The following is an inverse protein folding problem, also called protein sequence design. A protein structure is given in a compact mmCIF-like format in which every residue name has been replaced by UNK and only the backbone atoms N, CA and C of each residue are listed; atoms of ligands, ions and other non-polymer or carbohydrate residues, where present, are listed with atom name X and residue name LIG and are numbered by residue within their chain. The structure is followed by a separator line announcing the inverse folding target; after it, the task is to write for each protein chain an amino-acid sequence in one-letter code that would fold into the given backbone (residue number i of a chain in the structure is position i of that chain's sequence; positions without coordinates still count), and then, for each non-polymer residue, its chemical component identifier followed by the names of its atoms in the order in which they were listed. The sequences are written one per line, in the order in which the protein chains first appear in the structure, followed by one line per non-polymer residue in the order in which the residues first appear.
data_IF_347238128430
#
_entry.id   IF_347238128430
#
_cell.length_a   1.000
_cell.length_b   1.000
_cell.length_c   1.000
_cell.angle_alpha   90.00
_cell.angle_beta   90.00
_cell.angle_gamma   90.00
#
_symmetry.space_group_name_H-M   'P 1'
#
loop_
_entity.id
_entity.type
_entity.pdbx_description
1 polymer ?
#
# COMPACT_ATOMS: atom_id res chain seq x y z
N UNK A 1 -20.17 -24.10 -1.77
CA UNK A 1 -21.22 -23.05 -1.68
C UNK A 1 -20.53 -22.13 -0.21
N UNK A 2 -20.37 -22.27 0.41
CA UNK A 2 -19.64 -21.57 1.51
C UNK A 2 -18.24 -20.41 0.58
N UNK A 3 -17.16 -21.35 0.32
CA UNK A 3 -16.44 -20.54 -0.09
C UNK A 3 -16.97 -19.50 -1.30
N UNK A 4 -17.76 -19.91 -2.04
CA UNK A 4 -18.28 -18.55 -3.35
C UNK A 4 -19.17 -17.62 -2.67
N UNK A 5 -19.91 -17.78 -1.49
CA UNK A 5 -20.09 -16.45 -0.49
C UNK A 5 -19.41 -15.97 -0.08
N UNK A 6 -18.28 -16.71 0.39
CA UNK A 6 -17.03 -15.79 1.32
C UNK A 6 -16.29 -15.25 0.00
N UNK A 7 -16.12 -15.49 -1.06
CA UNK A 7 -15.61 -14.97 -2.40
C UNK A 7 -16.59 -14.01 -2.88
N UNK A 8 -18.31 -13.92 -2.75
CA UNK A 8 -18.82 -12.62 -2.66
C UNK A 8 -18.12 -11.09 -1.88
N UNK A 9 -18.11 -11.43 -0.95
CA UNK A 9 -17.76 -10.66 0.28
C UNK A 9 -16.31 -10.07 -0.07
N UNK A 10 -15.31 -10.69 -0.21
CA UNK A 10 -13.80 -11.09 -0.42
C UNK A 10 -13.84 -9.78 -1.65
N UNK A 11 -12.42 -8.85 -1.52
CA UNK A 11 -12.45 -8.14 -2.34
C UNK A 11 -11.12 -7.97 -2.40
N UNK A 12 -10.71 -8.98 -2.99
CA UNK A 12 -9.41 -9.32 -3.28
C UNK A 12 -8.69 -7.89 -4.34
N UNK A 13 -7.36 -7.66 -3.77
CA UNK A 13 -6.87 -6.44 -4.34
C UNK A 13 -5.44 -6.54 -4.62
N UNK A 14 -4.83 -5.68 -5.80
CA UNK A 14 -3.48 -5.91 -5.99
C UNK A 14 -3.10 -4.23 -5.67
N UNK A 15 -2.15 -4.17 -5.11
CA UNK A 15 -1.27 -2.96 -4.90
C UNK A 15 0.09 -2.90 -5.29
N UNK A 16 0.48 -2.12 -6.45
CA UNK A 16 1.44 -1.34 -6.84
C UNK A 16 2.19 0.03 -6.19
N UNK A 17 3.30 -0.43 -4.97
CA UNK A 17 4.38 0.47 -4.28
C UNK A 17 4.98 1.26 -5.52
N UNK A 18 4.16 2.49 -5.78
CA UNK A 18 5.54 3.10 -6.70
C UNK A 18 6.09 4.46 -5.79
N UNK A 19 7.19 4.85 -6.48
CA UNK A 19 8.04 5.89 -5.53
C UNK A 19 7.33 7.38 -5.90
N UNK A 20 6.45 7.84 -6.61
CA UNK A 20 5.75 8.73 -7.10
C UNK A 20 3.95 8.68 -6.65
N UNK A 21 3.45 7.12 -7.02
CA UNK A 21 2.27 7.41 -6.31
C UNK A 21 2.31 5.31 -6.42
N UNK A 22 1.23 5.42 -5.25
CA UNK A 22 0.91 3.78 -5.21
C UNK A 22 -0.47 3.79 -5.63
N UNK A 23 -0.47 2.89 -6.55
CA UNK A 23 -2.32 2.26 -6.83
C UNK A 23 -2.67 1.20 -6.52
N UNK A 24 -4.15 0.90 -6.07
CA UNK A 24 -4.54 -0.08 -5.47
C UNK A 24 -5.50 -0.56 -7.10
N UNK A 25 -5.33 -1.73 -7.42
CA UNK A 25 -6.59 -2.33 -7.70
C UNK A 25 -7.46 -3.59 -7.46
N UNK A 26 -8.93 -3.44 -7.21
CA UNK A 26 -9.69 -4.63 -6.68
C UNK A 26 -10.34 -5.00 -7.74
N UNK A 27 -10.01 -6.31 -7.83
CA UNK A 27 -11.32 -7.72 -8.79
C UNK A 27 -12.52 -6.87 -9.00
N UNK A 28 -12.53 -6.97 -10.10
CA UNK A 28 -14.56 -6.64 -10.47
C UNK A 28 -14.52 -5.08 -10.59
N UNK A 29 -13.58 -4.45 -10.09
CA UNK A 29 -13.71 -2.67 -9.93
C UNK A 29 -12.63 -1.58 -10.28
N UNK A 30 -11.43 -2.47 -10.93
CA UNK A 30 -10.46 -1.99 -11.95
C UNK A 30 -9.67 -1.02 -11.12
N UNK A 31 -9.09 0.01 -11.00
CA UNK A 31 -8.10 0.64 -10.31
C UNK A 31 -8.78 1.76 -9.24
N UNK A 32 -9.11 1.58 -7.89
CA UNK A 32 -9.81 2.21 -7.21
C UNK A 32 -8.92 3.71 -6.36
N UNK A 33 -7.67 3.61 -6.49
CA UNK A 33 -7.15 4.37 -5.56
C UNK A 33 -5.82 4.55 -6.60
N UNK A 34 -5.59 6.11 -6.85
CA UNK A 34 -4.36 6.13 -7.40
C UNK A 34 -3.91 7.66 -6.58
N UNK A 35 -3.19 7.21 -5.73
CA UNK A 35 -2.40 8.62 -4.80
C UNK A 35 -1.56 8.70 -4.58
N UNK A 36 -0.66 9.38 -4.38
CA UNK A 36 0.90 10.00 -4.19
C UNK A 36 1.56 8.97 -2.82
N UNK A 37 2.46 8.83 -3.17
CA UNK A 37 3.30 8.24 -2.12
C UNK A 37 3.80 8.81 -1.31
N UNK A 38 2.78 9.43 -0.37
CA UNK A 38 3.34 10.46 0.64
C UNK A 38 2.59 10.69 1.94
N UNK A 39 3.20 10.68 2.97
CA UNK A 39 2.68 10.59 4.37
C UNK A 39 3.38 12.13 5.25
N UNK A 40 2.21 12.89 5.90
CA UNK A 40 2.56 13.94 6.64
C UNK A 40 2.47 13.51 8.31
N UNK A 41 3.66 13.36 8.70
CA UNK A 41 3.74 13.18 10.09
C UNK A 41 3.96 14.47 11.06
N UNK A 42 3.36 14.46 12.33
CA UNK A 42 3.17 15.13 13.02
C UNK A 42 4.14 14.99 14.36
N UNK A 43 5.50 15.31 14.52
CA UNK A 43 6.11 14.81 15.84
C UNK A 43 5.46 15.84 17.24
N UNK A 44 4.82 15.35 18.14
CA UNK A 44 4.67 15.83 19.61
C UNK A 44 5.74 14.66 20.56
N UNK A 45 5.70 15.55 21.56
CA UNK A 45 6.33 15.18 22.56
C UNK A 45 7.36 13.68 22.57
N UNK A 46 8.21 14.07 21.64
CA UNK A 46 9.07 12.55 21.06
C UNK A 46 8.22 11.66 20.19
N UNK A 47 6.99 12.09 19.82
CA UNK A 47 6.35 10.29 19.23
C UNK A 47 5.80 11.09 18.14
N UNK A 48 5.82 10.20 16.67
CA UNK A 48 6.00 10.81 15.62
C UNK A 48 3.95 10.06 15.20
N UNK A 49 3.48 11.61 14.61
CA UNK A 49 1.61 10.38 14.47
C UNK A 49 1.67 10.93 12.65
N UNK A 50 1.00 10.12 11.97
CA UNK A 50 0.79 10.21 10.82
C UNK A 50 -1.05 11.19 10.79
N UNK A 51 -0.80 12.43 10.09
CA UNK A 51 -1.63 13.24 10.18
C UNK A 51 -2.53 13.09 8.78
N UNK A 52 -1.83 12.58 7.54
CA UNK A 52 -2.51 12.43 6.30
C UNK A 52 -1.68 11.38 5.62
N UNK A 53 -2.15 11.34 4.39
CA UNK A 53 -1.60 10.06 3.30
C UNK A 53 -2.51 10.41 2.28
N UNK A 54 -1.42 10.55 0.98
CA UNK A 54 -1.89 10.59 -0.16
C UNK A 54 -1.90 11.98 -0.68
N UNK A 55 -2.75 11.99 -1.44
CA UNK A 55 -3.40 13.82 -1.68
C UNK A 55 -3.05 14.39 -0.63
N UNK A 56 -4.10 13.97 0.52
CA UNK A 56 -3.55 15.31 1.69
C UNK A 56 -2.84 15.49 1.96
N UNK A 57 -1.60 14.43 1.99
CA UNK A 57 -0.08 14.68 2.59
C UNK A 57 0.24 15.65 1.36
N UNK A 58 -0.23 15.48 0.03
CA UNK A 58 0.92 15.99 -1.06
C UNK A 58 0.40 17.21 -0.66
N UNK A 59 -1.03 18.10 -0.61
CA UNK A 59 -0.86 19.52 -0.37
C UNK A 59 -0.08 20.07 0.71
N UNK A 60 0.21 19.22 1.45
CA UNK A 60 1.45 20.24 2.66
C UNK A 60 2.89 20.28 2.54
N UNK A 61 3.46 19.46 1.07
CA UNK A 61 4.48 19.66 0.76
C UNK A 61 5.20 21.19 0.65
N UNK A 62 5.76 21.38 1.05
CA UNK A 62 6.33 22.89 0.84
C UNK A 62 5.92 23.74 1.56
N UNK A 63 4.32 23.80 2.40
CA UNK A 63 3.84 24.74 3.25
C UNK A 63 3.20 23.44 4.56
N UNK A 64 3.86 22.81 5.20
CA UNK A 64 3.86 21.99 6.17
C UNK A 64 4.15 23.26 7.64
N UNK A 65 2.72 23.35 8.39
CA UNK A 65 3.31 24.18 10.08
C UNK A 65 4.07 23.38 10.57
N UNK A 66 5.03 24.10 11.53
CA UNK A 66 5.84 24.25 12.14
C UNK A 66 5.62 22.38 13.23
N UNK A 67 6.44 21.39 12.99
CA UNK A 67 6.38 20.29 13.74
C UNK A 67 5.67 19.12 12.92
N UNK A 68 5.35 19.84 11.46
CA UNK A 68 4.83 18.79 10.36
C UNK A 68 5.60 18.67 9.68
N UNK A 69 5.94 17.08 9.15
CA UNK A 69 7.26 16.93 7.81
C UNK A 69 6.33 16.20 7.18
N UNK A 70 6.27 16.27 5.89
CA UNK A 70 5.84 14.98 4.61
C UNK A 70 7.28 14.36 4.05
N UNK A 71 6.99 13.03 3.89
CA UNK A 71 8.32 12.40 3.76
C UNK A 71 7.25 11.64 2.66
N UNK A 72 8.38 11.02 1.55
CA UNK A 72 8.24 10.14 0.81
C UNK A 72 8.71 8.81 0.68
N UNK A 73 8.04 7.84 1.40
CA UNK A 73 8.82 6.47 1.68
C UNK A 73 9.94 5.79 1.40
N UNK A 74 9.27 6.02 -0.42
CA UNK A 74 9.78 5.02 -1.46
C UNK A 74 10.32 6.60 -2.51
N UNK A 75 11.97 5.75 -2.37
CA UNK A 75 12.97 6.63 -3.60
C UNK A 75 13.62 5.90 -4.22
N UNK A 76 13.44 6.23 -5.55
CA UNK A 76 14.34 5.47 -6.56
C UNK A 76 14.16 3.66 -6.48
N UNK A 77 12.90 3.53 -5.94
CA UNK A 77 12.80 1.63 -6.48
C UNK A 77 13.16 1.28 -5.13
N UNK A 78 13.32 1.76 -3.65
CA UNK A 78 13.93 1.46 -3.09
C UNK A 78 12.70 1.74 -1.11
N UNK A 79 12.64 0.96 -0.97
CA UNK A 79 11.98 1.75 0.90
C UNK A 79 13.19 2.69 1.33
N UNK A 80 13.07 3.41 1.42
CA UNK A 80 13.70 4.74 2.26
C UNK A 80 13.34 5.26 3.55
N UNK A 81 11.88 4.73 3.85
CA UNK A 81 11.49 5.10 5.33
C UNK A 81 10.51 3.57 5.56
N UNK A 82 11.19 2.53 6.49
CA UNK A 82 10.73 1.59 6.82
C UNK A 82 8.86 1.75 7.40
N UNK A 83 9.00 2.68 8.26
CA UNK A 83 7.64 2.51 9.67
C UNK A 83 6.98 3.66 8.96
N UNK A 84 7.25 4.55 7.89
CA UNK A 84 6.48 5.63 7.47
C UNK A 84 5.90 4.79 6.16
N UNK A 85 6.49 3.43 5.36
CA UNK A 85 5.80 2.95 4.23
C UNK A 85 4.61 2.34 5.03
N UNK A 86 5.20 1.13 5.68
CA UNK A 86 3.92 1.00 6.86
C UNK A 86 3.01 1.18 6.99
N UNK A 87 2.80 2.40 7.41
CA UNK A 87 1.74 3.31 7.86
C UNK A 87 1.09 3.49 6.50
N UNK A 88 1.63 3.96 5.46
CA UNK A 88 1.38 4.20 4.52
C UNK A 88 0.27 3.03 3.90
N UNK A 89 0.89 1.86 3.78
CA UNK A 89 0.45 0.82 3.50
C UNK A 89 -1.17 0.27 4.10
N UNK A 90 -0.78 0.68 5.32
CA UNK A 90 -2.14 0.17 5.96
C UNK A 90 -3.06 0.93 5.92
N UNK A 91 -2.94 2.90 6.29
CA UNK A 91 -3.71 3.40 5.36
C UNK A 91 -5.25 3.48 4.45
N UNK A 92 -3.91 3.25 3.20
CA UNK A 92 -4.49 2.66 1.55
C UNK A 92 -5.17 1.27 1.54
N UNK A 93 -4.97 0.21 2.46
CA UNK A 93 -5.85 -0.94 2.30
C UNK A 93 -7.12 -0.24 2.89
N UNK A 94 -6.91 0.08 4.23
CA UNK A 94 -7.96 0.31 5.19
C UNK A 94 -8.77 1.23 4.40
N UNK A 95 -8.12 2.22 3.55
CA UNK A 95 -9.45 2.89 2.94
C UNK A 95 -9.89 2.33 1.83
N UNK A 96 -9.75 1.45 0.92
CA UNK A 96 -10.12 0.82 0.03
C UNK A 96 -11.12 -0.53 0.63
N UNK A 97 -10.64 -0.88 1.58
CA UNK A 97 -11.28 -2.50 2.56
C UNK A 97 -12.26 -1.64 3.63
N UNK A 98 -12.88 -0.40 3.20
CA UNK A 98 -14.00 -0.03 3.85
C UNK A 98 -15.23 -0.90 4.08
N UNK A 99 -15.53 -1.72 5.20
CA UNK A 99 -16.70 -2.06 5.53
C UNK A 99 -16.96 -3.94 4.16
N UNK A 100 -16.43 -4.24 4.16
CA UNK A 100 -16.21 -5.66 4.47
C UNK A 100 -16.12 -6.67 5.29
N UNK A 101 -17.17 -7.34 5.40
CA UNK A 101 -16.88 -9.21 6.38
C UNK A 101 -16.33 -9.78 6.04
N UNK A 102 -15.44 -9.74 4.35
CA UNK A 102 -14.63 -11.09 4.43
C UNK A 102 -12.98 -10.09 4.12
N UNK A 103 -11.89 -10.60 4.68
CA UNK A 103 -10.29 -10.30 4.75
C UNK A 103 -10.07 -10.39 3.14
N UNK A 104 -9.44 -9.57 2.82
CA UNK A 104 -9.30 -10.02 0.88
C UNK A 104 -7.81 -10.25 1.33
N UNK A 105 -7.77 -11.33 0.24
CA UNK A 105 -6.33 -11.54 -0.39
C UNK A 105 -5.71 -10.53 -1.11
N UNK A 106 -4.25 -9.98 -0.83
CA UNK A 106 -3.71 -9.21 -1.28
C UNK A 106 -2.50 -8.95 -1.89
N UNK A 107 -2.41 -8.98 -3.31
CA UNK A 107 -1.13 -8.92 -4.02
C UNK A 107 -0.51 -7.74 -4.26
N UNK A 108 0.75 -7.64 -3.27
CA UNK A 108 2.00 -6.17 -3.54
C UNK A 108 3.22 -6.54 -4.89
N UNK A 109 2.81 -5.68 -5.30
CA UNK A 109 4.40 -5.17 -6.10
C UNK A 109 5.17 -4.51 -5.30
N UNK A 110 6.30 -5.37 -5.40
CA UNK A 110 7.23 -4.59 -4.41
C UNK A 110 8.69 -4.51 -5.49
N UNK A 111 9.84 -3.12 -5.36
CA UNK A 111 10.71 -3.36 -6.17
C UNK A 111 11.73 -4.69 -5.59
N UNK A 112 12.25 -5.10 -7.15
CA UNK A 112 12.97 -5.79 -7.23
C UNK A 112 14.28 -5.75 -6.46
N UNK A 113 15.09 -4.80 -6.27
CA UNK A 113 15.98 -4.67 -4.95
C UNK A 113 15.72 -5.18 -3.08
N UNK A 114 14.00 -5.55 -2.93
CA UNK A 114 13.94 -5.06 -1.70
C UNK A 114 14.69 -6.30 -0.77
N UNK A 115 14.94 -6.11 0.23
CA UNK A 115 15.65 -6.97 1.19
C UNK A 115 14.65 -7.57 1.75
N UNK A 116 14.92 -8.91 2.37
CA UNK A 116 14.33 -10.04 2.90
C UNK A 116 13.22 -9.36 4.05
N UNK A 117 13.86 -8.52 5.15
CA UNK A 117 13.21 -7.75 6.24
C UNK A 117 12.51 -6.59 5.13
N UNK A 118 12.49 -6.29 4.47
CA UNK A 118 11.22 -5.02 3.71
C UNK A 118 10.09 -5.77 3.21
N UNK A 119 10.40 -7.14 2.91
CA UNK A 119 9.57 -7.96 2.03
C UNK A 119 8.51 -8.35 3.28
N UNK A 120 9.17 -8.93 4.38
CA UNK A 120 8.06 -9.40 5.61
C UNK A 120 7.38 -8.10 6.28
N UNK A 121 8.57 -6.81 5.94
CA UNK A 121 7.54 -5.96 6.89
C UNK A 121 6.30 -5.57 6.21
N UNK A 122 6.63 -5.38 4.84
CA UNK A 122 5.51 -5.36 4.09
C UNK A 122 4.18 -6.13 4.26
N UNK A 123 4.74 -7.52 4.32
CA UNK A 123 4.08 -8.73 4.70
C UNK A 123 3.14 -8.45 5.51
N UNK A 124 3.56 -8.35 6.95
CA UNK A 124 3.17 -8.00 8.16
C UNK A 124 1.61 -6.45 8.32
N UNK A 125 2.56 -5.61 7.35
CA UNK A 125 1.66 -4.30 7.48
C UNK A 125 0.25 -4.84 7.10
N UNK A 126 0.35 -5.37 5.75
CA UNK A 126 -1.07 -5.79 4.88
C UNK A 126 -1.82 -6.74 5.92
N UNK A 127 -1.16 -7.77 6.51
CA UNK A 127 -2.14 -9.00 7.69
C UNK A 127 -2.21 -7.87 9.04
N UNK A 128 -2.09 -6.93 9.66
CA UNK A 128 -1.99 -6.28 10.05
C UNK A 128 -3.01 -5.16 9.60
N UNK A 129 -3.33 -4.78 8.47
CA UNK A 129 -4.43 -3.42 8.14
C UNK A 129 -5.72 -4.69 8.00
N UNK A 130 -5.85 -5.87 7.76
CA UNK A 130 -6.66 -6.98 7.78
C UNK A 130 -6.37 -7.50 6.40
N UNK A 131 -5.64 -8.07 5.94
CA UNK A 131 -5.31 -9.14 4.69
C UNK A 131 -5.19 -10.58 5.40
N UNK A 132 -5.83 -11.26 5.11
CA UNK A 132 -6.35 -12.84 4.89
C UNK A 132 -4.87 -13.12 4.81
N UNK A 133 -4.19 -13.13 2.92
CA UNK A 133 -3.15 -13.60 2.68
C UNK A 133 -2.69 -12.38 1.85
N UNK A 134 -1.18 -12.28 1.77
CA UNK A 134 -0.29 -11.39 1.26
C UNK A 134 0.34 -12.46 0.52
N UNK A 135 0.62 -11.92 -0.96
CA UNK A 135 1.69 -12.06 -2.37
C UNK A 135 2.30 -10.77 -2.25
N UNK A 136 3.45 -11.32 -2.32
CA UNK A 136 4.62 -10.53 -2.77
C UNK A 136 5.26 -10.90 -3.91
N UNK A 137 5.22 -9.65 -4.79
CA UNK A 137 5.55 -10.17 -6.19
C UNK A 137 6.43 -9.14 -6.68
N UNK A 138 7.66 -9.13 -7.70
CA UNK A 138 8.43 -8.54 -8.46
C UNK A 138 7.83 -7.25 -8.50
N UNK A 139 8.30 -5.87 -9.09
CA UNK A 139 7.47 -5.08 -10.39
C UNK A 139 7.59 -5.91 -11.96
N UNK A 140 9.19 -6.24 -12.57
CA UNK A 140 9.25 -6.65 -13.48
C UNK A 140 8.34 -7.97 -13.87
N UNK A 141 8.31 -8.76 -12.75
CA UNK A 141 6.39 -10.26 -12.67
C UNK A 141 5.52 -9.61 -12.96
N UNK A 142 5.53 -8.32 -12.41
CA UNK A 142 3.71 -7.93 -12.04
C UNK A 142 3.36 -6.98 -13.48
N UNK A 143 4.60 -6.83 -14.21
CA UNK A 143 4.56 -5.86 -15.49
C UNK A 143 4.08 -7.43 -16.89
N UNK A 144 4.95 -8.25 -16.51
CA UNK A 144 4.40 -9.59 -17.64
C UNK A 144 3.60 -9.91 -17.34
N UNK A 145 3.03 -9.79 -16.30
CA UNK A 145 1.57 -10.88 -15.91
C UNK A 145 0.64 -9.87 -16.19
N UNK A 146 0.80 -8.28 -15.90
CA UNK A 146 -0.39 -7.46 -16.41
C UNK A 146 -0.44 -7.27 -17.94
N UNK A 147 0.58 -7.58 -18.56
CA UNK A 147 0.35 -7.62 -20.21
C UNK A 147 0.21 -9.12 -20.74
N UNK A 148 -0.18 -10.00 -19.63
CA UNK A 148 -0.44 -11.19 -20.35
C UNK A 148 0.50 -12.31 -20.67
N UNK A 149 1.66 -11.98 -20.37
CA UNK A 149 2.56 -12.82 -20.99
C UNK A 149 3.11 -14.22 -20.15
N UNK A 150 2.70 -14.21 -18.99
CA UNK A 150 2.54 -15.19 -18.39
C UNK A 150 1.49 -16.18 -18.25
N UNK A 151 0.28 -15.94 -18.87
CA UNK A 151 -0.97 -16.57 -18.89
C UNK A 151 -1.65 -17.34 -19.81
N UNK A 152 -0.34 -18.02 -20.44
CA UNK A 152 -1.19 -18.53 -21.69
C UNK A 152 -0.60 -20.24 -21.40
#
# INVERSE_FOLDING_TARGET
MLSKLLGMFSSDMAIDLGTANTLVYVKGRGIVLNEPSVVAIKSEQGRDRVIAVGDEAKLMLGRTPSGIQAIRPLRDGVIADFHVAEQMIKHFIQKVHNRSFASPQVVVCVPSGSTAVERKAIQESCEQAGARKVYLIDEPMAAAIGAGLMWK
#
